data_IF_087407266890
#
_entry.id   IF_087407266890
#
_cell.length_a   1.000
_cell.length_b   1.000
_cell.length_c   1.000
_cell.angle_alpha   90.00
_cell.angle_beta   90.00
_cell.angle_gamma   90.00
#
_symmetry.space_group_name_H-M   'P 1'
#
loop_
_entity.id
_entity.type
_entity.pdbx_description
1 polymer ?
#
# COMPACT_ATOMS: atom_id res chain seq x y z
N UNK A 1 1.09 -2.02 15.71
CA UNK A 1 0.19 -1.94 14.72
C UNK A 1 -1.39 -2.58 14.92
N UNK A 2 -2.02 -1.75 15.49
CA UNK A 2 -3.06 -2.90 15.31
C UNK A 2 -4.72 -2.82 14.93
N UNK A 3 -4.85 -1.49 14.16
CA UNK A 3 -5.77 -1.07 13.48
C UNK A 3 -5.25 -0.33 11.74
N UNK A 4 -6.39 -0.41 11.07
CA UNK A 4 -5.93 0.19 9.65
C UNK A 4 -5.46 1.63 10.12
N UNK A 5 -6.37 2.01 11.32
CA UNK A 5 -6.05 3.91 11.55
C UNK A 5 -4.37 3.95 11.57
N UNK A 6 -4.01 2.75 12.52
CA UNK A 6 -2.56 2.67 13.08
C UNK A 6 -1.55 2.76 12.29
N UNK A 7 -1.91 2.25 11.56
CA UNK A 7 -1.27 2.12 9.96
C UNK A 7 -0.95 3.15 9.57
N UNK A 8 -2.28 3.58 8.82
CA UNK A 8 -2.05 4.86 8.02
C UNK A 8 -1.19 6.02 9.20
N UNK A 9 -1.78 6.09 10.30
CA UNK A 9 -0.71 7.39 10.95
C UNK A 9 0.88 6.80 10.77
N UNK A 10 1.31 5.36 11.15
CA UNK A 10 2.64 5.24 11.15
C UNK A 10 3.15 5.35 9.73
N UNK A 11 2.67 5.51 8.29
CA UNK A 11 2.61 5.42 7.09
C UNK A 11 2.86 6.90 6.77
N UNK A 12 1.92 7.46 6.92
CA UNK A 12 1.38 9.07 6.67
C UNK A 12 2.96 10.34 7.03
N UNK A 13 3.42 9.83 7.79
CA UNK A 13 4.72 11.40 7.15
C UNK A 13 5.50 10.45 6.74
N UNK A 14 5.99 9.63 6.29
CA UNK A 14 6.86 8.74 5.32
C UNK A 14 6.37 9.25 4.00
N UNK A 15 4.85 9.59 3.67
CA UNK A 15 5.03 9.50 1.96
C UNK A 15 3.99 10.79 1.51
N UNK A 16 3.52 11.53 3.13
CA UNK A 16 3.00 12.94 2.64
C UNK A 16 3.66 14.41 3.10
N UNK A 17 3.78 15.01 2.37
CA UNK A 17 4.31 16.21 2.34
C UNK A 17 3.87 16.89 3.44
N UNK A 18 4.60 17.31 4.56
CA UNK A 18 4.06 18.27 5.96
C UNK A 18 3.69 19.12 5.35
N UNK A 19 3.68 20.17 3.86
CA UNK A 19 2.90 21.32 3.83
C UNK A 19 1.69 20.56 2.62
N UNK A 20 1.22 19.55 2.75
CA UNK A 20 0.07 19.29 1.90
C UNK A 20 -1.04 19.83 2.80
N UNK A 21 -2.00 20.08 1.73
CA UNK A 21 -3.17 20.52 2.13
C UNK A 21 -4.28 19.39 2.64
N UNK A 22 -4.75 20.07 3.98
CA UNK A 22 -5.64 18.85 4.43
C UNK A 22 -6.95 17.96 3.40
N UNK A 23 -7.19 18.40 2.07
CA UNK A 23 -7.90 18.04 0.97
C UNK A 23 -6.82 17.24 0.39
N UNK A 24 -5.73 17.15 0.08
CA UNK A 24 -4.46 16.08 -0.69
C UNK A 24 -4.69 15.30 0.95
N UNK A 25 -4.75 15.63 1.91
CA UNK A 25 -4.38 14.38 3.00
C UNK A 25 -5.56 12.93 3.41
N UNK A 26 -6.55 13.94 3.01
CA UNK A 26 -7.83 12.61 2.78
C UNK A 26 -7.93 12.43 1.85
N UNK A 27 -7.75 12.70 0.57
CA UNK A 27 -7.43 12.00 -0.48
C UNK A 27 -6.78 10.84 -0.73
N UNK A 28 -5.35 11.36 0.19
CA UNK A 28 -3.99 10.00 0.28
C UNK A 28 -4.75 8.94 1.59
N UNK A 29 -5.38 9.25 2.49
CA UNK A 29 -6.10 8.56 3.15
C UNK A 29 -7.36 7.64 3.11
N UNK A 30 -8.36 8.34 1.98
CA UNK A 30 -8.85 7.43 1.13
C UNK A 30 -8.84 6.63 0.13
N UNK A 31 -7.80 6.82 -0.48
CA UNK A 31 -6.91 5.91 -1.21
C UNK A 31 -6.13 4.72 -0.36
N UNK A 32 -5.86 4.92 0.57
CA UNK A 32 -5.00 3.83 1.38
C UNK A 32 -6.40 2.96 2.15
N UNK A 33 -7.41 3.59 2.82
CA UNK A 33 -8.03 2.44 2.73
C UNK A 33 -9.18 1.96 1.78
N UNK A 34 -9.25 2.38 0.47
CA UNK A 34 -9.71 1.54 -0.31
C UNK A 34 -9.29 0.43 -1.05
N UNK A 35 -7.57 0.68 -0.69
CA UNK A 35 -6.42 -0.22 -1.22
C UNK A 35 -6.67 -1.51 0.01
N UNK A 36 -6.83 -1.03 1.42
CA UNK A 36 -6.79 -2.18 2.25
C UNK A 36 -8.03 -3.08 1.94
N UNK A 37 -9.54 -1.92 1.83
CA UNK A 37 -10.58 -3.06 1.78
C UNK A 37 -10.57 -3.72 0.17
N UNK A 38 -9.71 -3.28 -0.36
CA UNK A 38 -9.74 -4.58 -2.10
C UNK A 38 -8.67 -6.16 -1.59
N UNK A 39 -7.59 -5.47 -0.46
CA UNK A 39 -6.46 -6.61 -0.14
C UNK A 39 -7.42 -7.53 0.46
N UNK A 40 -8.44 -6.85 1.33
CA UNK A 40 -9.87 -7.94 2.10
C UNK A 40 -10.47 -8.33 1.35
N UNK A 41 -11.06 -7.88 0.22
CA UNK A 41 -11.57 -8.84 -0.66
C UNK A 41 -10.99 -9.57 -1.60
N UNK A 42 -9.86 -9.67 -1.75
CA UNK A 42 -9.03 -10.83 -2.69
C UNK A 42 -8.22 -11.37 -1.51
N UNK A 43 -8.25 -11.23 -0.42
CA UNK A 43 -8.52 -12.51 0.88
C UNK A 43 -9.19 -13.59 0.93
N UNK A 44 -10.39 -12.62 0.82
CA UNK A 44 -11.75 -14.00 0.84
C UNK A 44 -11.71 -14.69 -0.59
N UNK A 45 -11.60 -13.87 -1.63
CA UNK A 45 -11.53 -15.21 -2.89
C UNK A 45 -10.23 -16.38 -2.60
N UNK A 46 -9.53 -16.00 -1.87
CA UNK A 46 -8.93 -17.26 -1.52
C UNK A 46 -9.29 -17.91 0.10
N UNK A 47 -10.11 -17.71 0.49
CA UNK A 47 -10.35 -18.45 1.49
C UNK A 47 -10.38 -20.19 1.22
N UNK A 48 -11.08 -20.16 -0.16
CA UNK A 48 -11.58 -21.67 -0.40
C UNK A 48 -10.53 -22.45 -1.14
N UNK A 49 -9.34 -22.08 -1.20
CA UNK A 49 -8.10 -22.35 -1.24
C UNK A 49 -7.92 -23.44 -0.44
N UNK A 50 -6.55 -24.23 -0.68
CA UNK A 50 -5.64 -24.90 0.62
C UNK A 50 -5.31 -23.84 1.67
N UNK A 51 -4.24 -24.54 1.92
CA UNK A 51 -3.29 -23.28 3.18
C UNK A 51 -2.02 -23.42 2.76
N UNK A 52 -1.99 -24.02 1.90
CA UNK A 52 -0.48 -23.80 0.98
C UNK A 52 -1.06 -22.80 -0.17
N UNK A 53 -2.23 -22.97 -0.96
CA UNK A 53 -2.65 -22.27 -1.83
C UNK A 53 -2.82 -20.57 -1.36
N UNK A 54 -3.23 -20.75 -0.36
CA UNK A 54 -4.06 -19.08 0.36
C UNK A 54 -2.11 -18.42 0.40
N UNK A 55 -1.79 -19.22 1.19
CA UNK A 55 0.66 -18.78 1.52
C UNK A 55 0.44 -17.97 0.31
N UNK A 56 0.46 -18.92 -0.98
CA UNK A 56 1.09 -18.78 -2.49
C UNK A 56 0.10 -17.77 -2.98
N UNK A 57 -0.52 -17.61 -2.64
CA UNK A 57 -1.72 -15.97 -3.26
C UNK A 57 -1.42 -15.02 -2.37
N UNK A 58 -1.29 -14.86 -1.21
CA UNK A 58 -1.21 -13.80 -0.46
C UNK A 58 0.48 -13.27 -0.76
N UNK A 59 1.63 -14.38 -0.31
CA UNK A 59 2.74 -14.54 -0.56
C UNK A 59 2.87 -12.87 -2.43
N UNK A 60 2.28 -13.96 -3.37
CA UNK A 60 2.10 -13.30 -4.38
C UNK A 60 1.58 -11.65 -4.63
N UNK A 61 0.72 -11.79 -3.80
CA UNK A 61 -0.24 -9.97 -3.50
C UNK A 61 1.26 -9.20 -3.19
N UNK A 62 1.74 -9.46 -2.11
CA UNK A 62 2.90 -9.13 -1.35
C UNK A 62 4.14 -8.58 -2.11
N UNK A 63 4.37 -9.44 -3.02
CA UNK A 63 5.97 -9.88 -3.98
C UNK A 63 5.26 -8.69 -4.97
N UNK A 64 3.97 -8.29 -5.77
CA UNK A 64 3.19 -6.89 -6.75
C UNK A 64 3.54 -6.02 -5.63
N UNK A 65 3.11 -5.85 -4.57
CA UNK A 65 3.77 -4.69 -3.84
C UNK A 65 4.80 -4.12 -3.94
N UNK A 66 5.32 -4.68 -3.44
CA UNK A 66 7.32 -4.81 -3.52
C UNK A 66 7.86 -4.32 -4.83
N UNK A 67 7.20 -5.26 -5.55
CA UNK A 67 7.60 -4.77 -7.20
C UNK A 67 7.35 -3.35 -7.50
N UNK A 68 5.95 -3.00 -7.39
CA UNK A 68 5.44 -1.59 -7.31
C UNK A 68 6.60 -0.34 -6.84
N UNK A 69 6.38 -0.90 -5.27
CA UNK A 69 7.12 0.61 -4.58
C UNK A 69 8.12 0.66 -5.21
N UNK A 70 9.61 -0.55 -5.80
CA UNK A 70 10.76 -0.40 -6.53
C UNK A 70 10.76 0.08 -7.47
N UNK A 71 10.04 0.30 -8.32
CA UNK A 71 9.38 0.64 -9.52
C UNK A 71 9.24 2.32 -9.33
N UNK A 72 8.53 2.48 -8.40
CA UNK A 72 8.28 4.33 -7.84
C UNK A 72 9.62 4.80 -7.08
N UNK A 73 10.32 3.80 -6.49
CA UNK A 73 11.49 4.59 -5.95
C UNK A 73 12.78 4.80 -6.84
N UNK A 74 12.22 3.89 -7.84
CA UNK A 74 13.69 4.16 -9.29
C UNK A 74 13.34 5.18 -9.33
N UNK A 75 11.78 5.62 -10.14
CA UNK A 75 11.08 6.33 -10.26
C UNK A 75 11.60 7.93 -10.17
N UNK A 76 11.55 7.84 -8.98
CA UNK A 76 11.67 8.91 -8.03
C UNK A 76 13.08 9.70 -8.03
N UNK A 77 13.67 8.62 -7.64
CA UNK A 77 15.63 9.03 -7.75
C UNK A 77 15.80 9.32 -9.09
N UNK A 78 15.34 8.72 -9.82
CA UNK A 78 15.92 9.46 -11.44
C UNK A 78 15.00 10.72 -11.34
N UNK A 79 14.30 10.81 -11.28
CA UNK A 79 13.93 12.23 -11.24
C UNK A 79 14.53 13.29 -11.01
N UNK A 80 14.59 12.92 -9.29
CA UNK A 80 15.70 13.59 -8.90
C UNK A 80 17.25 14.24 -8.97
N UNK A 81 17.78 13.10 -9.79
CA UNK A 81 18.76 13.25 -10.58
C UNK A 81 18.90 13.74 -11.66
N UNK A 82 18.16 13.60 -12.46
CA UNK A 82 17.68 14.57 -13.71
C UNK A 82 17.28 15.97 -13.74
N UNK A 83 16.98 16.31 -12.50
CA UNK A 83 15.96 17.87 -12.19
C UNK A 83 17.11 18.93 -11.05
#
# INVERSE_FOLDING_TARGET
>A
MNTLQDAWEDLAPTFIDPMASEEMRLLMKMAFFGGAAATMALYRICENMSVTGQTAYKEGLLEECKMFTDQMYHQYRSQKTNG
#
